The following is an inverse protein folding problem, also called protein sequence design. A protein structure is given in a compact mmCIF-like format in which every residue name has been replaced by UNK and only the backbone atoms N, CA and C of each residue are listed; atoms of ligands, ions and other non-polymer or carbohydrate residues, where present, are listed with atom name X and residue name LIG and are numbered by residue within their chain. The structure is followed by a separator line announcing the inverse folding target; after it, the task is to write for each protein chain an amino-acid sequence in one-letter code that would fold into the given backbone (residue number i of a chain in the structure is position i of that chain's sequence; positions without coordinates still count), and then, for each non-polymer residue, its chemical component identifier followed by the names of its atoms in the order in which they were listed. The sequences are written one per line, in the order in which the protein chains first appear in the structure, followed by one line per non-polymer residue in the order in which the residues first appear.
data_IF_869151166383
#
_entry.id   IF_869151166383
#
_cell.length_a   1.000
_cell.length_b   1.000
_cell.length_c   1.000
_cell.angle_alpha   90.00
_cell.angle_beta   90.00
_cell.angle_gamma   90.00
#
_symmetry.space_group_name_H-M   'P 1'
#
loop_
_entity.id
_entity.type
_entity.pdbx_description
1 polymer ?
#
# COMPACT_ATOMS: atom_id res chain seq x y z
N UNK A 1 -7.44 -60.92 -30.01
CA UNK A 1 -6.51 -59.70 -30.16
C UNK A 1 -6.30 -59.37 -28.70
N UNK A 2 -5.02 -59.64 -28.46
CA UNK A 2 -3.79 -58.83 -28.48
C UNK A 2 -3.49 -57.62 -27.76
N UNK A 3 -2.97 -57.32 -26.41
CA UNK A 3 -1.89 -55.98 -26.10
C UNK A 3 -2.81 -55.13 -25.37
N UNK A 4 -2.94 -55.11 -23.95
CA UNK A 4 -2.47 -54.33 -23.18
C UNK A 4 -2.01 -54.50 -22.08
N UNK A 5 -1.16 -54.58 -21.12
CA UNK A 5 -1.15 -54.78 -19.99
C UNK A 5 0.57 -55.46 -19.65
N UNK A 6 0.93 -54.16 -19.52
CA UNK A 6 2.76 -53.62 -19.33
C UNK A 6 3.24 -52.40 -19.50
N UNK A 7 2.19 -51.12 -18.55
CA UNK A 7 2.66 -49.93 -18.37
C UNK A 7 2.33 -49.44 -16.61
N UNK A 8 1.52 -50.23 -16.12
CA UNK A 8 1.68 -49.65 -14.52
C UNK A 8 2.13 -50.19 -13.56
N UNK A 9 3.31 -50.45 -13.64
CA UNK A 9 4.08 -51.14 -12.78
C UNK A 9 5.66 -50.57 -12.85
N UNK A 10 5.82 -49.42 -13.66
CA UNK A 10 7.28 -48.67 -13.31
C UNK A 10 7.27 -47.25 -13.28
N UNK A 11 5.92 -46.93 -12.97
CA UNK A 11 5.77 -45.31 -12.48
C UNK A 11 5.83 -45.82 -10.51
N UNK A 12 5.84 -46.50 -9.87
CA UNK A 12 5.20 -46.33 -8.34
C UNK A 12 7.19 -46.75 -7.44
N UNK A 13 8.28 -46.94 -8.45
CA UNK A 13 9.06 -47.21 -7.69
C UNK A 13 10.08 -46.19 -8.01
N UNK A 14 9.89 -44.76 -8.53
CA UNK A 14 10.60 -43.99 -8.97
C UNK A 14 10.12 -43.19 -7.55
N UNK A 15 8.80 -43.20 -7.29
CA UNK A 15 8.57 -42.14 -6.15
C UNK A 15 9.00 -42.62 -4.37
N UNK A 16 9.50 -43.55 -4.46
CA UNK A 16 10.19 -44.51 -3.25
C UNK A 16 11.60 -44.20 -2.63
N UNK A 17 12.49 -43.39 -4.13
CA UNK A 17 14.22 -43.21 -3.78
C UNK A 17 14.39 -41.31 -3.81
N UNK A 18 12.94 -40.53 -3.42
CA UNK A 18 13.82 -39.33 -3.46
C UNK A 18 13.21 -39.31 -1.95
N UNK A 19 13.37 -39.70 -0.72
CA UNK A 19 13.07 -39.58 0.47
C UNK A 19 14.14 -39.62 1.30
N UNK A 20 15.62 -40.22 0.81
CA UNK A 20 16.74 -40.56 1.50
C UNK A 20 17.57 -39.50 1.08
N UNK A 21 17.77 -38.33 1.43
CA UNK A 21 19.28 -37.52 1.89
C UNK A 21 19.29 -36.31 1.95
N UNK A 22 18.99 -36.46 3.81
CA UNK A 22 19.39 -35.27 4.63
C UNK A 22 20.21 -35.58 5.89
N UNK A 23 21.48 -35.61 5.92
CA UNK A 23 22.64 -35.81 6.87
C UNK A 23 22.32 -35.05 7.91
N UNK A 24 22.38 -35.56 9.43
CA UNK A 24 22.34 -34.93 10.52
C UNK A 24 24.06 -34.34 11.04
N UNK A 25 24.01 -33.07 10.84
CA UNK A 25 25.32 -32.20 11.16
C UNK A 25 25.23 -32.12 12.65
N UNK A 26 25.47 -32.50 13.52
CA UNK A 26 25.64 -32.50 15.11
C UNK A 26 27.15 -31.61 14.57
N UNK A 27 26.46 -30.05 15.42
CA UNK A 27 27.65 -28.94 15.71
C UNK A 27 27.11 -28.62 17.39
N UNK A 28 28.32 -29.45 18.09
CA UNK A 28 28.46 -29.04 19.63
C UNK A 28 28.54 -27.72 19.71
N UNK A 29 27.74 -26.91 20.43
CA UNK A 29 28.70 -25.45 20.77
C UNK A 29 28.62 -25.91 22.08
N UNK A 30 29.66 -25.53 22.51
CA UNK A 30 30.81 -25.42 23.71
C UNK A 30 29.72 -24.09 24.48
N UNK A 31 29.64 -24.49 25.93
CA UNK A 31 28.71 -23.65 27.20
C UNK A 31 29.92 -23.12 27.41
N UNK A 32 29.88 -21.58 27.24
CA UNK A 32 30.75 -20.41 28.06
C UNK A 32 29.51 -19.76 29.25
N UNK A 33 29.92 -19.08 30.10
CA UNK A 33 29.05 -18.73 31.65
C UNK A 33 28.60 -17.50 31.04
N UNK A 34 27.28 -17.33 31.33
CA UNK A 34 26.47 -16.17 31.14
C UNK A 34 26.45 -15.49 32.31
N UNK A 35 27.58 -14.01 32.23
CA UNK A 35 27.46 -12.98 33.00
C UNK A 35 26.13 -12.31 33.44
N UNK A 36 25.89 -12.48 34.69
CA UNK A 36 24.37 -11.64 34.94
C UNK A 36 24.75 -10.06 35.11
N UNK A 37 24.15 -10.00 33.97
CA UNK A 37 23.66 -8.12 33.96
C UNK A 37 21.93 -7.93 33.88
N UNK A 38 21.99 -7.03 35.06
CA UNK A 38 20.54 -6.36 34.85
C UNK A 38 19.67 -6.33 34.22
N UNK A 39 18.65 -6.78 33.99
CA UNK A 39 18.00 -6.53 32.91
C UNK A 39 16.76 -5.82 33.19
N UNK A 40 16.31 -4.88 34.39
CA UNK A 40 15.18 -4.03 34.67
C UNK A 40 15.13 -2.94 33.89
N UNK A 41 16.06 -2.02 33.51
CA UNK A 41 16.10 -0.79 32.67
C UNK A 41 15.66 -0.54 31.12
N UNK A 42 15.66 -2.07 30.58
CA UNK A 42 15.68 -1.96 29.17
C UNK A 42 14.20 -2.30 28.60
N UNK A 43 13.17 -3.15 29.63
CA UNK A 43 12.09 -3.62 30.10
C UNK A 43 11.04 -2.31 29.77
N UNK A 44 11.27 -1.79 30.97
CA UNK A 44 10.57 -0.06 31.24
C UNK A 44 10.63 0.93 29.87
N UNK A 45 11.51 0.68 29.09
CA UNK A 45 11.82 2.15 27.88
C UNK A 45 11.22 1.73 26.83
N UNK A 46 11.26 0.18 26.49
CA UNK A 46 10.49 -0.83 25.32
C UNK A 46 9.09 -0.53 25.77
N UNK A 47 8.51 -0.97 26.92
CA UNK A 47 6.94 -0.66 27.83
C UNK A 47 6.49 1.08 27.48
N UNK A 48 7.19 1.72 27.59
CA UNK A 48 6.59 2.98 27.73
C UNK A 48 6.28 3.92 25.88
N UNK A 49 7.53 3.58 25.12
CA UNK A 49 7.39 3.41 23.55
C UNK A 49 6.29 2.52 22.88
N UNK A 50 6.50 1.58 23.31
CA UNK A 50 5.46 0.98 23.08
C UNK A 50 3.44 1.12 22.94
N UNK A 51 3.10 1.79 24.69
CA UNK A 51 1.75 1.85 24.91
C UNK A 51 1.84 3.35 24.16
N UNK A 52 2.67 4.57 24.33
CA UNK A 52 2.51 5.73 23.29
C UNK A 52 2.34 5.29 22.33
N UNK A 53 2.71 4.36 21.54
CA UNK A 53 2.47 3.75 20.06
C UNK A 53 0.95 3.47 20.02
N UNK A 54 0.53 2.60 21.04
CA UNK A 54 -0.61 2.14 20.94
C UNK A 54 -2.03 3.09 21.29
N UNK A 55 -2.07 4.22 21.78
CA UNK A 55 -2.43 5.19 21.99
C UNK A 55 -2.51 5.93 20.68
N UNK A 56 -1.51 6.24 19.90
CA UNK A 56 -1.37 7.05 18.51
C UNK A 56 -2.17 6.38 17.89
N UNK A 57 -1.95 5.04 17.59
CA UNK A 57 -2.99 4.06 16.62
C UNK A 57 -4.34 4.09 16.96
N UNK A 58 -5.08 3.86 18.61
CA UNK A 58 -6.23 3.64 18.65
C UNK A 58 -6.69 5.44 18.21
N UNK A 59 -6.09 6.59 18.64
CA UNK A 59 -6.83 7.85 18.35
C UNK A 59 -6.95 7.93 16.95
N UNK A 60 -5.91 7.33 15.95
CA UNK A 60 -6.08 7.63 14.57
C UNK A 60 -7.48 7.66 14.03
N UNK A 61 -6.99 5.59 14.77
CA UNK A 61 -8.65 4.98 14.17
C UNK A 61 -10.05 5.14 14.39
N UNK A 62 -9.89 5.90 15.55
CA UNK A 62 -11.21 6.64 16.09
C UNK A 62 -11.39 8.15 15.33
N UNK A 63 -10.16 9.19 15.00
CA UNK A 63 -10.47 10.09 14.20
C UNK A 63 -10.76 9.90 12.71
N UNK A 64 -10.52 9.01 12.22
CA UNK A 64 -10.50 8.54 10.75
C UNK A 64 -12.47 8.25 10.87
N UNK A 65 -12.60 7.07 11.44
CA UNK A 65 -14.14 7.27 11.63
C UNK A 65 -15.38 8.22 11.93
N UNK A 66 -14.56 8.80 12.50
CA UNK A 66 -15.20 10.33 13.36
C UNK A 66 -15.40 10.89 11.73
N UNK A 67 -14.34 11.47 11.14
CA UNK A 67 -14.04 11.74 9.72
C UNK A 67 -15.14 11.71 8.93
N UNK A 68 -14.94 10.10 8.50
CA UNK A 68 -15.98 9.21 8.17
C UNK A 68 -17.43 9.36 7.84
N UNK A 69 -18.17 10.14 9.34
CA UNK A 69 -19.54 9.80 9.92
C UNK A 69 -20.04 11.64 9.39
N UNK A 70 -18.53 12.38 9.06
CA UNK A 70 -18.89 13.85 9.06
C UNK A 70 -18.80 14.50 7.77
N UNK A 71 -18.47 13.48 6.43
CA UNK A 71 -17.62 13.55 5.39
C UNK A 71 -18.59 13.13 4.19
N UNK A 72 -19.78 13.81 3.61
CA UNK A 72 -20.21 13.88 2.48
C UNK A 72 -19.74 13.41 1.83
N UNK A 73 -18.44 13.28 1.28
CA UNK A 73 -17.41 12.83 -0.04
C UNK A 73 -16.87 11.47 0.73
N UNK A 74 -17.04 11.12 1.78
CA UNK A 74 -16.43 9.69 2.38
C UNK A 74 -16.92 8.60 1.45
N UNK A 75 -16.00 7.51 1.54
CA UNK A 75 -16.46 6.29 1.17
C UNK A 75 -16.97 5.33 1.78
N UNK A 76 -17.81 4.57 1.50
CA UNK A 76 -18.85 3.69 1.47
C UNK A 76 -17.81 2.79 2.89
N UNK A 77 -18.35 2.01 4.13
CA UNK A 77 -17.36 0.92 4.51
C UNK A 77 -17.79 -0.34 3.85
N UNK A 78 -16.63 -0.97 3.70
CA UNK A 78 -16.91 -2.58 2.99
C UNK A 78 -18.33 -3.05 3.69
N UNK A 79 -19.01 -3.46 4.62
CA UNK A 79 -19.50 -4.24 5.30
C UNK A 79 -21.35 -3.18 4.36
N UNK A 80 -21.23 -1.96 4.46
CA UNK A 80 -22.25 -1.08 3.81
C UNK A 80 -22.33 -1.42 2.49
N UNK A 81 -20.98 -1.75 1.57
CA UNK A 81 -20.76 -1.89 -0.11
C UNK A 81 -21.44 -3.07 -0.12
N UNK A 82 -20.78 -4.31 0.66
CA UNK A 82 -21.61 -5.90 0.77
C UNK A 82 -22.83 -6.12 0.91
N UNK A 83 -23.87 -5.29 1.78
CA UNK A 83 -24.98 -5.21 1.64
C UNK A 83 -26.09 -4.78 0.28
N UNK A 84 -25.19 -4.04 -0.65
CA UNK A 84 -25.55 -4.05 -1.65
C UNK A 84 -25.60 -4.52 -2.83
N UNK A 85 -27.01 -4.75 -3.46
CA UNK A 85 -26.75 -5.33 -4.74
C UNK A 85 -26.01 -5.04 -5.99
N UNK A 86 -24.87 -5.45 -6.67
CA UNK A 86 -23.96 -5.75 -7.71
C UNK A 86 -25.27 -4.21 -8.91
N UNK A 87 -24.91 -3.31 -9.50
CA UNK A 87 -25.13 -2.61 -10.59
C UNK A 87 -24.62 -2.89 -11.96
N UNK A 88 -25.41 -2.48 -12.64
CA UNK A 88 -25.16 -3.13 -14.13
C UNK A 88 -23.83 -2.12 -14.42
N UNK A 89 -23.17 -2.75 -15.07
CA UNK A 89 -21.89 -2.01 -15.83
C UNK A 89 -22.29 -0.61 -16.43
N UNK A 90 -23.40 -0.71 -17.15
CA UNK A 90 -24.19 1.12 -17.79
C UNK A 90 -24.55 1.53 -16.84
N UNK A 91 -24.67 1.58 -15.76
CA UNK A 91 -25.79 2.25 -14.82
C UNK A 91 -24.46 3.63 -14.60
N UNK A 92 -25.19 5.17 -15.14
CA UNK A 92 -24.28 6.10 -14.92
C UNK A 92 -23.75 6.38 -13.67
N UNK A 93 -23.58 5.92 -12.33
CA UNK A 93 -23.12 5.76 -10.95
C UNK A 93 -21.51 5.35 -11.44
N UNK A 94 -21.79 4.02 -12.12
CA UNK A 94 -21.13 2.96 -12.41
C UNK A 94 -19.97 3.61 -13.52
N UNK A 95 -20.47 4.12 -14.23
CA UNK A 95 -19.70 5.05 -15.46
C UNK A 95 -18.69 6.07 -14.80
N UNK A 96 -19.72 6.98 -14.25
CA UNK A 96 -19.09 8.08 -13.51
C UNK A 96 -17.78 7.58 -12.89
N UNK A 97 -17.92 6.39 -11.95
CA UNK A 97 -16.76 5.67 -10.92
C UNK A 97 -15.64 5.61 -12.22
N UNK A 98 -16.10 4.72 -12.72
CA UNK A 98 -15.07 4.24 -13.70
C UNK A 98 -14.55 5.04 -14.40
N UNK A 99 -15.05 6.45 -14.95
CA UNK A 99 -14.39 7.40 -16.08
C UNK A 99 -13.01 8.37 -14.69
N UNK A 100 -13.40 8.52 -13.11
CA UNK A 100 -13.08 8.87 -12.07
C UNK A 100 -11.80 8.09 -11.75
N UNK A 101 -11.59 6.49 -12.18
CA UNK A 101 -10.89 6.19 -11.64
C UNK A 101 -10.05 5.86 -12.77
N UNK A 102 -10.45 5.51 -14.31
CA UNK A 102 -9.25 6.06 -15.18
C UNK A 102 -8.80 7.41 -15.71
N UNK A 103 -9.27 8.17 -15.23
CA UNK A 103 -8.73 9.75 -15.16
C UNK A 103 -7.32 9.50 -14.12
N UNK A 104 -7.46 9.32 -13.03
CA UNK A 104 -6.75 9.08 -11.88
C UNK A 104 -5.66 8.05 -12.16
N UNK A 105 -5.64 7.45 -12.91
CA UNK A 105 -4.70 6.43 -13.35
C UNK A 105 -3.20 6.62 -13.24
N UNK A 106 -3.11 7.72 -14.12
CA UNK A 106 -1.53 8.27 -14.37
C UNK A 106 -1.12 8.80 -12.95
N UNK A 107 -2.10 9.61 -12.11
CA UNK A 107 -1.34 10.14 -10.30
C UNK A 107 -1.49 9.01 -10.00
N UNK A 108 -2.29 7.94 -9.59
CA UNK A 108 -1.68 6.49 -8.89
C UNK A 108 -1.09 5.88 -9.07
N UNK A 109 -0.64 5.55 -9.96
CA UNK A 109 0.81 5.06 -11.14
C UNK A 109 2.30 6.47 -10.22
N UNK A 110 2.10 7.50 -10.69
CA UNK A 110 3.65 8.02 -10.61
C UNK A 110 3.94 8.01 -8.46
N UNK A 111 2.62 8.25 -7.32
CA UNK A 111 2.14 7.98 -6.54
C UNK A 111 3.05 6.48 -5.75
N UNK A 112 1.88 5.66 -6.30
CA UNK A 112 2.06 4.38 -5.69
C UNK A 112 3.48 4.05 -6.26
N UNK A 113 4.34 4.18 -7.56
CA UNK A 113 5.75 3.78 -7.63
C UNK A 113 6.45 4.88 -6.63
N UNK A 114 6.63 5.81 -6.51
CA UNK A 114 7.15 6.97 -5.28
C UNK A 114 7.07 6.35 -4.34
N UNK A 115 6.07 5.93 -3.34
CA UNK A 115 5.79 5.54 -2.51
C UNK A 115 6.63 4.16 -2.09
N UNK A 116 6.56 2.98 -3.36
CA UNK A 116 6.86 1.53 -2.99
C UNK A 116 8.48 2.03 -3.11
N UNK A 117 8.71 3.19 -3.98
CA UNK A 117 10.24 3.37 -3.64
C UNK A 117 11.12 4.01 -2.52
N UNK A 118 10.38 4.37 -1.73
CA UNK A 118 10.17 5.18 -0.35
C UNK A 118 10.12 3.91 0.22
N UNK A 119 9.86 3.16 0.96
CA UNK A 119 9.81 2.09 1.14
C UNK A 119 10.79 0.72 1.15
N UNK A 120 10.93 0.83 -0.14
CA UNK A 120 11.75 -0.72 -0.62
C UNK A 120 13.43 0.65 0.15
N UNK A 121 13.54 1.94 -0.13
CA UNK A 121 14.76 2.64 0.58
C UNK A 121 14.78 2.12 2.18
N UNK A 122 13.73 2.55 2.53
CA UNK A 122 13.58 2.50 4.10
C UNK A 122 13.81 0.87 4.41
N UNK A 123 13.26 -0.39 4.08
CA UNK A 123 13.63 -1.34 4.56
C UNK A 123 14.56 -2.12 3.52
N UNK A 124 15.47 -1.44 2.85
CA UNK A 124 16.79 -1.95 2.63
C UNK A 124 16.55 -2.83 1.24
N UNK A 125 15.14 -3.04 0.43
CA UNK A 125 14.89 -3.79 -0.80
C UNK A 125 15.71 -2.82 -1.55
N UNK A 126 16.51 -4.52 -2.81
CA UNK A 126 17.36 -3.73 -3.62
C UNK A 126 16.45 -2.90 -5.11
N UNK A 127 17.04 -1.84 -5.48
CA UNK A 127 15.92 -1.08 -6.20
C UNK A 127 15.67 -1.55 -7.46
N UNK A 128 16.16 -2.35 -7.88
CA UNK A 128 16.11 -3.28 -9.12
C UNK A 128 14.92 -4.12 -9.07
N UNK A 129 14.57 -4.59 -7.83
CA UNK A 129 13.56 -5.15 -7.67
C UNK A 129 12.15 -3.86 -8.02
N UNK A 130 12.32 -3.32 -7.44
CA UNK A 130 11.06 -2.08 -8.08
C UNK A 130 11.10 -1.03 -8.86
N UNK A 131 12.38 -1.33 -9.43
CA UNK A 131 12.56 -0.80 -11.34
C UNK A 131 11.36 -1.77 -11.78
N UNK A 132 11.75 -3.34 -11.30
CA UNK A 132 11.06 -4.01 -12.24
C UNK A 132 9.11 -4.14 -11.97
N UNK A 133 9.26 -3.86 -10.83
CA UNK A 133 7.42 -3.45 -9.93
C UNK A 133 7.05 -2.43 -11.07
N UNK A 134 7.60 -1.13 -11.13
CA UNK A 134 7.43 -0.01 -11.27
C UNK A 134 6.90 0.09 -12.91
N UNK A 135 8.18 -0.91 -14.12
CA UNK A 135 7.66 -1.00 -14.68
C UNK A 135 6.13 -1.61 -15.24
N UNK A 136 5.91 -2.73 -14.71
CA UNK A 136 4.85 -3.33 -14.34
C UNK A 136 3.53 -2.27 -14.34
N UNK A 137 3.31 -1.79 -13.29
CA UNK A 137 2.88 -0.09 -12.66
C UNK A 137 2.63 -0.07 -13.90
N UNK A 138 3.21 0.66 -14.86
CA UNK A 138 3.50 1.92 -15.81
C UNK A 138 2.86 0.63 -16.73
N UNK A 139 2.67 -0.27 -17.02
CA UNK A 139 2.03 -1.06 -18.19
C UNK A 139 -0.17 -0.71 -18.26
N UNK A 140 0.12 -0.77 -16.96
CA UNK A 140 -1.73 -0.51 -17.02
C UNK A 140 -2.20 0.58 -17.96
N UNK A 141 -3.35 0.41 -19.00
CA UNK A 141 -3.54 1.49 -19.16
C UNK A 141 -5.33 1.67 -19.14
N UNK A 142 -5.79 0.39 -18.59
CA UNK A 142 -7.46 0.84 -18.34
C UNK A 142 -7.93 0.15 -17.12
N UNK A 143 -9.26 0.28 -16.82
CA UNK A 143 -9.85 0.41 -15.73
C UNK A 143 -11.17 0.01 -16.35
N UNK A 144 -11.84 -1.08 -15.73
CA UNK A 144 -12.92 -2.13 -16.37
C UNK A 144 -14.02 -2.16 -14.95
N UNK A 145 -15.18 -1.69 -15.54
CA UNK A 145 -15.81 -2.03 -14.37
C UNK A 145 -16.24 -3.59 -14.44
N UNK A 146 -16.68 -4.93 -13.43
CA UNK A 146 -17.19 -6.11 -13.24
C UNK A 146 -18.23 -6.32 -12.18
N UNK A 147 -19.63 -6.98 -12.82
CA UNK A 147 -20.23 -6.93 -11.90
C UNK A 147 -20.26 -7.78 -10.81
N UNK A 148 -19.31 -8.92 -11.63
CA UNK A 148 -19.17 -10.29 -10.38
C UNK A 148 -18.20 -9.53 -9.10
N UNK A 149 -16.92 -9.02 -8.98
CA UNK A 149 -15.97 -8.34 -8.15
C UNK A 149 -16.90 -7.66 -7.42
N UNK A 150 -18.18 -7.19 -7.59
CA UNK A 150 -18.97 -6.54 -6.41
C UNK A 150 -18.01 -5.04 -5.64
N UNK A 151 -17.33 -5.49 -4.18
CA UNK A 151 -17.03 -4.69 -3.79
C UNK A 151 -15.76 -4.53 -3.95
N UNK A 152 -14.82 -5.07 -4.08
CA UNK A 152 -13.60 -5.50 -4.52
C UNK A 152 -12.96 -4.58 -6.13
N UNK A 153 -11.34 -5.15 -6.13
CA UNK A 153 -11.17 -4.57 -7.76
C UNK A 153 -9.87 -5.59 -7.21
N UNK A 154 -9.85 -6.13 -8.54
CA UNK A 154 -8.78 -7.17 -8.78
C UNK A 154 -7.66 -6.46 -9.94
N UNK A 155 -6.45 -7.59 -9.93
CA UNK A 155 -5.57 -7.65 -11.23
C UNK A 155 -5.58 -8.96 -11.68
N UNK A 156 -5.59 -9.36 -12.87
CA UNK A 156 -5.35 -10.62 -13.48
C UNK A 156 -4.41 -10.55 -13.93
N UNK A 157 -3.47 -12.02 -13.32
CA UNK A 157 -1.94 -12.32 -13.69
C UNK A 157 -1.83 -12.32 -15.60
N UNK A 158 -2.95 -12.90 -16.10
CA UNK A 158 -2.95 -13.30 -17.39
C UNK A 158 -3.13 -11.40 -18.28
N UNK A 159 -3.95 -10.32 -17.74
CA UNK A 159 -4.06 -9.31 -18.27
C UNK A 159 -3.26 -7.91 -16.96
N UNK A 160 -1.71 -8.02 -17.40
CA UNK A 160 -1.53 -6.98 -16.44
C UNK A 160 -1.38 -5.27 -17.07
N UNK A 161 -2.38 -5.35 -17.81
CA UNK A 161 -3.05 -3.82 -18.32
C UNK A 161 -4.17 -3.04 -18.13
N UNK A 162 -4.82 -4.16 -17.08
CA UNK A 162 -6.25 -3.48 -16.70
C UNK A 162 -6.52 -4.07 -15.44
N UNK A 163 -7.23 -3.26 -14.77
CA UNK A 163 -7.77 -3.30 -13.05
C UNK A 163 -9.19 -3.34 -13.44
N UNK A 164 -9.87 -4.22 -13.06
CA UNK A 164 -11.04 -4.31 -13.14
C UNK A 164 -11.48 -4.30 -11.25
N UNK A 165 -12.33 -3.38 -11.49
CA UNK A 165 -13.32 -2.89 -10.41
C UNK A 165 -14.85 -3.43 -10.15
N UNK A 166 -15.24 -4.17 -9.26
CA UNK A 166 -16.65 -4.43 -8.85
C UNK A 166 -17.53 -2.99 -8.94
N UNK A 167 -18.43 -2.98 -9.12
CA UNK A 167 -19.53 -1.93 -9.38
C UNK A 167 -20.06 -0.92 -8.28
N UNK A 168 -20.32 -1.62 -7.21
CA UNK A 168 -20.44 -1.16 -5.90
C UNK A 168 -19.51 -0.59 -5.57
N UNK A 169 -18.39 -1.10 -6.07
CA UNK A 169 -17.08 -0.67 -5.57
C UNK A 169 -16.93 1.00 -6.04
N UNK A 170 -16.75 0.65 -7.00
CA UNK A 170 -16.79 2.18 -8.15
C UNK A 170 -17.44 3.36 -7.39
N UNK A 171 -18.81 2.69 -6.73
CA UNK A 171 -19.57 4.02 -6.34
C UNK A 171 -19.39 4.01 -5.29
N UNK A 172 -18.78 3.13 -4.25
CA UNK A 172 -19.08 3.04 -2.89
C UNK A 172 -17.55 4.40 -2.79
N UNK A 173 -16.58 4.64 -3.43
CA UNK A 173 -15.36 5.33 -3.92
C UNK A 173 -15.69 6.88 -4.33
N UNK A 174 -16.33 7.82 -4.11
CA UNK A 174 -16.78 8.90 -4.50
C UNK A 174 -15.50 10.09 -4.53
N UNK A 175 -14.40 9.89 -3.30
CA UNK A 175 -13.65 10.76 -3.45
C UNK A 175 -12.43 10.33 -4.51
N UNK A 176 -11.79 11.80 -4.82
CA UNK A 176 -10.71 11.07 -5.34
C UNK A 176 -9.31 10.58 -4.10
N UNK A 177 -9.45 10.85 -3.09
CA UNK A 177 -8.29 9.97 -2.25
C UNK A 177 -8.28 8.45 -2.14
N UNK A 178 -10.29 8.33 -2.07
CA UNK A 178 -10.41 7.15 -1.53
C UNK A 178 -9.88 5.94 -2.93
N UNK A 179 -10.43 6.96 -4.06
CA UNK A 179 -9.94 6.07 -5.44
C UNK A 179 -8.53 6.17 -6.34
N UNK A 180 -7.70 7.02 -5.89
CA UNK A 180 -6.13 6.95 -5.55
C UNK A 180 -5.95 5.64 -4.70
N UNK A 181 -5.89 5.45 -3.71
CA UNK A 181 -5.83 4.49 -2.58
C UNK A 181 -6.13 2.79 -3.14
N UNK A 182 -7.23 2.85 -3.88
CA UNK A 182 -7.39 1.63 -4.13
C UNK A 182 -6.43 1.46 -5.57
N UNK A 183 -6.98 2.52 -6.22
CA UNK A 183 -5.53 2.10 -7.21
C UNK A 183 -4.33 1.94 -7.28
N UNK A 184 -3.48 2.40 -6.56
CA UNK A 184 -1.85 2.32 -5.71
C UNK A 184 -2.48 0.95 -5.03
N UNK A 185 -3.26 0.54 -4.56
CA UNK A 185 -3.41 -0.79 -3.79
C UNK A 185 -3.06 -1.89 -4.75
N UNK A 186 -4.36 -2.15 -6.08
CA UNK A 186 -4.19 -3.07 -7.39
C UNK A 186 -2.79 -2.40 -7.90
N UNK A 187 -2.26 -1.41 -8.19
CA UNK A 187 -1.09 -1.19 -9.06
C UNK A 187 0.43 -2.17 -8.52
N UNK A 188 0.00 -2.16 -7.14
CA UNK A 188 1.04 -2.72 -5.74
C UNK A 188 0.83 -4.30 -6.42
N UNK A 189 0.07 -4.78 -6.03
CA UNK A 189 -0.77 -6.00 -6.74
C UNK A 189 0.00 -6.72 -7.76
N UNK A 190 0.42 -5.52 -8.78
CA UNK A 190 0.35 -6.01 -10.52
C UNK A 190 2.14 -5.75 -10.39
N UNK A 191 2.71 -5.27 -9.41
CA UNK A 191 4.08 -4.44 -9.22
C UNK A 191 4.66 -5.93 -8.74
N UNK A 192 3.96 -6.33 -8.01
CA UNK A 192 4.74 -7.99 -7.40
C UNK A 192 4.70 -8.80 -8.56
N UNK A 193 4.08 -9.32 -9.15
CA UNK A 193 3.85 -9.82 -10.46
C UNK A 193 3.91 -11.31 -10.51
N UNK A 194 3.91 -12.23 -11.02
CA UNK A 194 4.37 -13.96 -11.27
C UNK A 194 6.00 -14.42 -10.81
N UNK A 195 6.96 -13.37 -10.19
CA UNK A 195 8.27 -13.20 -10.00
C UNK A 195 7.69 -13.02 -8.60
N UNK A 196 7.03 -12.27 -7.82
CA UNK A 196 7.36 -12.33 -6.50
C UNK A 196 8.23 -11.13 -6.07
N UNK A 197 8.44 -10.19 -7.24
CA UNK A 197 8.97 -9.13 -7.23
C UNK A 197 9.40 -8.52 -5.56
N UNK A 198 8.12 -8.03 -5.35
CA UNK A 198 7.96 -7.64 -3.65
C UNK A 198 7.50 -8.23 -2.76
N UNK A 199 7.73 -10.05 -2.77
CA UNK A 199 7.41 -10.49 -2.02
C UNK A 199 8.35 -9.94 -0.36
N UNK A 200 9.77 -9.94 -0.92
CA UNK A 200 10.91 -9.45 0.37
C UNK A 200 10.66 -8.60 1.10
N UNK A 201 9.96 -7.18 0.71
CA UNK A 201 9.07 -6.08 0.71
C UNK A 201 7.72 -6.24 1.95
N UNK A 202 7.17 -7.48 1.47
CA UNK A 202 5.88 -7.62 1.91
C UNK A 202 6.77 -8.27 3.62
N UNK A 203 7.09 -9.68 3.10
CA UNK A 203 7.53 -10.02 5.09
C UNK A 203 8.45 -9.00 6.01
N UNK A 204 8.82 -8.27 4.79
CA UNK A 204 9.80 -6.81 5.92
C UNK A 204 8.54 -6.41 6.91
N UNK A 205 7.58 -5.83 5.75
CA UNK A 205 6.38 -5.08 6.47
C UNK A 205 5.56 -6.11 7.42
N UNK A 206 4.75 -6.86 6.75
CA UNK A 206 4.12 -8.11 7.62
C UNK A 206 4.90 -8.37 8.73
N UNK A 207 6.21 -8.60 8.88
CA UNK A 207 6.87 -8.82 10.38
C UNK A 207 7.14 -7.57 11.34
N UNK A 208 7.37 -6.62 10.39
CA UNK A 208 7.08 -5.31 11.65
C UNK A 208 5.80 -4.81 12.18
N UNK A 209 4.76 -5.17 11.43
CA UNK A 209 3.32 -4.99 11.82
C UNK A 209 3.10 -5.67 12.84
N UNK A 210 3.13 -6.98 12.61
CA UNK A 210 2.94 -7.99 13.52
C UNK A 210 3.41 -8.02 14.93
N UNK A 211 4.69 -7.10 14.76
CA UNK A 211 5.74 -6.96 16.02
C UNK A 211 5.36 -5.47 16.92
N UNK A 212 4.51 -4.55 16.12
CA UNK A 212 3.87 -3.54 16.15
C UNK A 212 2.61 -3.54 16.87
N UNK A 213 1.87 -4.53 16.47
CA UNK A 213 0.33 -4.43 17.29
C UNK A 213 0.08 -5.86 17.83
N UNK A 214 0.84 -6.67 18.05
CA UNK A 214 0.77 -8.31 18.18
C UNK A 214 -0.36 -9.16 17.07
N UNK A 215 -0.48 -8.41 15.97
CA UNK A 215 -1.67 -9.33 14.79
C UNK A 215 -1.06 -10.26 14.44
N UNK A 216 -1.31 -11.90 13.83
CA UNK A 216 -0.73 -12.46 13.06
C UNK A 216 -0.80 -12.37 11.56
N UNK A 217 0.28 -11.74 11.27
CA UNK A 217 -0.08 -11.30 9.62
C UNK A 217 1.35 -11.69 9.20
N UNK A 218 0.73 -13.22 8.51
CA UNK A 218 1.60 -14.49 7.50
C UNK A 218 0.37 -14.89 6.83
N UNK A 219 0.96 -15.76 5.53
CA UNK A 219 0.23 -15.61 4.54
C UNK A 219 0.32 -15.01 3.42
N UNK A 220 -0.79 -14.47 3.16
CA UNK A 220 -1.06 -13.23 1.85
C UNK A 220 -1.64 -12.26 2.60
N UNK A 221 -0.96 -12.00 4.29
CA UNK A 221 -1.73 -11.02 4.61
C UNK A 221 -0.81 -9.46 4.21
N UNK A 222 0.68 -9.88 4.61
CA UNK A 222 2.01 -9.03 4.49
C UNK A 222 1.42 -8.01 3.19
N UNK A 223 1.14 -9.33 1.85
CA UNK A 223 1.31 -8.20 0.60
C UNK A 223 0.07 -7.56 0.92
N UNK A 224 -1.18 -7.71 1.40
CA UNK A 224 -2.52 -6.74 0.98
C UNK A 224 -2.10 -5.65 2.44
N UNK A 225 -1.19 -5.95 2.96
CA UNK A 225 -1.35 -4.87 4.39
C UNK A 225 -0.26 -3.85 3.25
N UNK A 226 0.55 -4.51 2.52
CA UNK A 226 2.21 -3.41 1.73
C UNK A 226 1.13 -2.55 0.66
N UNK A 227 0.14 -3.11 0.43
CA UNK A 227 -0.46 -2.77 -1.02
C UNK A 227 -1.80 -1.21 0.21
N UNK A 228 -2.28 -1.62 0.83
CA UNK A 228 -2.76 -0.24 1.52
C UNK A 228 -1.87 0.76 2.31
N UNK A 229 -0.85 0.35 3.01
CA UNK A 229 0.56 1.18 3.18
C UNK A 229 0.86 2.23 2.23
N UNK A 230 0.88 1.42 0.70
CA UNK A 230 1.18 1.98 -0.82
C UNK A 230 0.15 3.18 -1.02
N UNK A 231 -0.91 2.56 -1.13
CA UNK A 231 -2.43 3.12 -0.82
C UNK A 231 -2.35 4.44 -0.14
N UNK A 232 -2.55 4.16 1.33
CA UNK A 232 -2.31 5.32 2.03
C UNK A 232 -1.26 6.36 2.42
N UNK A 233 0.12 5.95 1.88
CA UNK A 233 1.34 7.05 0.85
C UNK A 233 1.30 7.83 0.17
N UNK A 234 -0.44 6.95 -0.80
CA UNK A 234 -0.33 7.92 -2.31
C UNK A 234 -1.20 8.67 -2.01
N UNK A 235 -2.06 8.65 -1.21
CA UNK A 235 -2.79 9.73 -1.32
C UNK A 235 -2.77 11.03 -0.43
N UNK A 236 -1.74 10.77 0.58
CA UNK A 236 -0.91 11.85 1.09
C UNK A 236 -0.44 12.60 0.58
N UNK A 237 0.87 11.96 -0.88
CA UNK A 237 1.71 12.41 -1.90
C UNK A 237 0.57 13.12 -2.64
N UNK A 238 -0.57 12.78 -2.84
CA UNK A 238 -1.41 13.31 -3.62
C UNK A 238 -2.41 14.94 -3.45
N UNK A 239 -2.77 14.81 -2.03
CA UNK A 239 -3.23 15.97 -0.72
C UNK A 239 -1.89 16.72 -1.08
N UNK A 240 -0.89 16.60 -0.82
CA UNK A 240 0.31 17.45 -1.17
C UNK A 240 0.76 18.06 -2.07
N UNK A 241 -0.36 18.42 -3.29
CA UNK A 241 -0.35 18.83 -4.27
C UNK A 241 -1.63 18.87 -5.18
N UNK A 242 -2.62 18.33 -4.61
CA UNK A 242 -4.12 18.78 -4.85
C UNK A 242 -4.50 19.60 -4.03
N UNK A 243 -5.00 21.24 -4.22
CA UNK A 243 -5.36 21.68 -2.84
C UNK A 243 -6.55 21.67 -2.93
N UNK A 244 -7.33 21.81 -1.51
CA UNK A 244 -8.98 21.24 -1.52
C UNK A 244 -9.10 22.72 -0.42
N UNK A 245 -10.16 22.63 -0.24
CA UNK A 245 -11.04 23.36 1.04
C UNK A 245 -11.30 22.21 2.00
N UNK A 246 -11.22 20.98 2.05
CA UNK A 246 -11.59 19.98 2.89
C UNK A 246 -10.16 19.76 4.33
N UNK A 247 -10.46 20.16 5.33
CA UNK A 247 -9.17 19.30 5.85
C UNK A 247 -8.19 18.32 5.58
N UNK A 248 -6.54 18.59 6.07
CA UNK A 248 -5.80 17.60 5.41
C UNK A 248 -6.07 16.47 6.25
N UNK A 249 -6.99 16.00 7.58
CA UNK A 249 -6.99 14.84 7.97
C UNK A 249 -7.99 14.49 7.52
N UNK A 250 -9.50 15.24 7.27
CA UNK A 250 -10.53 14.66 6.46
C UNK A 250 -10.12 13.55 5.04
N UNK A 251 -8.90 14.66 4.42
CA UNK A 251 -8.98 14.28 2.66
C UNK A 251 -8.17 12.65 3.17
N UNK A 252 -6.82 12.61 4.08
CA UNK A 252 -6.13 11.75 4.44
C UNK A 252 -7.65 10.17 5.33
N UNK A 253 -7.72 10.51 5.99
CA UNK A 253 -9.11 9.79 6.12
C UNK A 253 -9.51 9.01 5.16
N UNK A 254 -10.49 9.69 4.16
CA UNK A 254 -10.98 9.22 2.71
C UNK A 254 -9.91 8.34 1.90
N UNK A 255 -8.45 8.03 2.44
CA UNK A 255 -7.83 7.46 1.61
C UNK A 255 -8.03 6.09 2.42
N UNK A 256 -8.77 5.90 3.51
CA UNK A 256 -8.34 4.35 4.27
C UNK A 256 -9.48 4.14 5.25
N UNK A 257 -10.50 4.84 5.38
CA UNK A 257 -11.77 4.78 5.69
C UNK A 257 -13.13 4.05 5.49
N UNK A 258 -12.53 3.53 4.21
CA UNK A 258 -14.01 2.43 3.61
C UNK A 258 -13.38 0.81 4.85
N UNK A 259 -12.37 1.39 5.74
CA UNK A 259 -12.15 -0.03 6.86
C UNK A 259 -13.31 0.29 7.70
N UNK A 260 -13.76 1.33 7.72
CA UNK A 260 -14.79 2.35 9.07
C UNK A 260 -15.70 1.09 9.60
N UNK A 261 -15.92 -0.15 9.83
CA UNK A 261 -16.78 -0.89 9.43
C UNK A 261 -17.71 -1.30 10.68
N UNK A 262 -19.18 -1.45 11.02
CA UNK A 262 -19.46 -2.07 11.71
C UNK A 262 -19.43 -3.78 12.36
N UNK A 263 -19.57 -4.23 11.04
CA UNK A 263 -19.07 -5.52 11.32
C UNK A 263 -17.67 -5.87 11.02
N UNK A 264 -16.46 -6.52 12.18
CA UNK A 264 -15.08 -6.60 11.91
C UNK A 264 -15.06 -7.97 11.31
N UNK A 265 -15.17 -8.50 10.17
CA UNK A 265 -14.82 -9.67 10.02
C UNK A 265 -13.49 -9.83 9.24
N UNK A 266 -12.61 -10.99 8.98
CA UNK A 266 -11.65 -11.47 8.28
C UNK A 266 -11.60 -12.69 7.18
N UNK A 267 -11.11 -12.95 6.42
CA UNK A 267 -10.56 -14.06 5.73
C UNK A 267 -9.31 -14.98 5.83
N UNK A 268 -9.32 -16.03 5.12
CA UNK A 268 -7.65 -16.58 4.98
C UNK A 268 -5.92 -15.73 4.24
N UNK A 269 -6.79 -14.15 3.61
CA UNK A 269 -6.11 -13.91 2.98
C UNK A 269 -5.73 -12.19 3.69
N UNK A 270 -6.67 -11.88 4.12
CA UNK A 270 -6.56 -10.46 4.56
C UNK A 270 -7.10 -10.28 5.94
N UNK A 271 -6.36 -9.38 6.61
CA UNK A 271 -6.67 -8.67 8.11
C UNK A 271 -8.30 -7.90 7.99
N UNK A 272 -8.39 -8.31 9.14
CA UNK A 272 -10.07 -7.82 9.32
C UNK A 272 -10.04 -6.12 8.74
N UNK A 273 -10.94 -5.34 8.53
CA UNK A 273 -10.78 -4.15 8.55
C UNK A 273 -10.39 -3.10 9.45
N UNK A 274 -10.61 -3.09 10.86
CA UNK A 274 -9.85 -2.24 11.65
C UNK A 274 -8.79 -2.84 11.75
N UNK A 275 -8.30 -4.15 11.86
CA UNK A 275 -6.86 -4.65 11.97
C UNK A 275 -5.69 -3.71 10.97
N UNK A 276 -6.60 -4.34 9.74
CA UNK A 276 -6.01 -3.37 8.40
C UNK A 276 -5.77 -1.50 9.10
N UNK A 277 -6.63 -1.09 9.28
CA UNK A 277 -6.11 0.12 10.03
C UNK A 277 -5.43 0.15 11.10
N UNK A 278 -5.21 -0.62 12.11
CA UNK A 278 -4.54 -0.81 13.25
C UNK A 278 -3.11 -1.07 12.65
N UNK A 279 -2.82 -1.93 11.89
CA UNK A 279 -1.66 -2.70 11.26
C UNK A 279 -0.69 -1.31 10.30
N UNK A 280 -1.82 -0.64 9.42
CA UNK A 280 -1.30 0.82 8.52
C UNK A 280 -0.95 1.74 9.22
N UNK A 281 -1.67 2.55 10.43
CA UNK A 281 -0.92 3.33 11.29
C UNK A 281 0.00 2.87 12.51
N UNK A 282 0.55 1.28 12.70
CA UNK A 282 1.32 0.77 13.34
C UNK A 282 2.81 1.23 11.93
N UNK A 283 2.45 0.52 11.07
CA UNK A 283 3.57 0.78 10.34
C UNK A 283 4.12 2.48 9.62
N UNK A 284 3.29 3.20 9.99
CA UNK A 284 2.87 4.77 9.36
C UNK A 284 2.42 5.30 10.04
N UNK A 285 3.23 5.52 11.26
CA UNK A 285 3.23 6.77 12.50
C UNK A 285 3.45 8.28 11.74
N UNK A 286 3.50 8.45 10.97
CA UNK A 286 3.69 9.84 10.26
C UNK A 286 1.81 9.94 10.03
N UNK A 287 1.44 9.36 9.37
CA UNK A 287 -0.12 9.24 8.89
C UNK A 287 -0.86 9.78 9.97
N UNK A 288 -0.75 8.64 11.12
CA UNK A 288 -1.55 8.30 12.05
C UNK A 288 -1.45 9.82 12.85
N UNK A 289 -0.31 10.44 12.83
CA UNK A 289 -0.26 11.80 13.36
C UNK A 289 -0.65 13.21 12.70
N UNK A 290 -0.97 12.56 11.23
CA UNK A 290 -1.31 14.23 10.49
C UNK A 290 -2.92 13.87 10.40
N UNK A 291 -3.33 12.69 11.02
CA UNK A 291 -4.78 12.54 11.13
C UNK A 291 -5.58 13.76 12.33
N UNK A 292 -4.41 12.77 13.84
CA UNK A 292 -4.58 13.76 14.78
C UNK A 292 -4.91 14.67 14.98
N UNK A 293 -3.31 15.31 14.04
CA UNK A 293 -3.16 16.80 14.65
C UNK A 293 -4.23 17.28 13.40
N UNK A 294 -4.83 16.93 12.81
CA UNK A 294 -6.17 17.94 11.76
C UNK A 294 -7.06 17.87 12.59
N UNK A 295 -7.87 17.10 13.35
CA UNK A 295 -8.80 16.63 14.65
C UNK A 295 -8.53 17.79 16.00
N UNK A 296 -7.16 18.38 15.98
CA UNK A 296 -7.18 19.15 17.35
C UNK A 296 -6.92 20.90 17.37
N UNK A 297 -6.95 21.33 16.04
CA UNK A 297 -6.59 22.78 15.79
C UNK A 297 -7.51 23.61 14.85
N UNK A 298 -8.72 23.66 14.03
CA UNK A 298 -9.02 24.24 13.53
C UNK A 298 -9.78 24.99 13.36
N UNK A 299 -10.14 25.96 14.45
CA UNK A 299 -10.81 27.01 14.68
C UNK A 299 -9.63 28.37 14.37
N UNK A 300 -8.58 27.77 13.77
CA UNK A 300 -7.58 29.16 13.41
C UNK A 300 -6.90 28.72 12.17
N UNK A 301 -7.23 29.03 11.46
CA UNK A 301 -6.98 29.40 10.06
C UNK A 301 -5.16 29.64 9.94
N UNK A 302 -4.31 28.78 9.73
CA UNK A 302 -2.90 28.71 9.33
C UNK A 302 -3.10 28.22 7.81
N UNK A 303 -3.10 29.29 6.70
CA UNK A 303 -2.62 29.82 5.85
C UNK A 303 -1.33 28.54 5.69
N UNK A 304 -1.03 27.43 4.93
CA UNK A 304 -0.12 26.22 4.64
C UNK A 304 1.15 27.94 4.01
N UNK A 305 1.93 28.01 4.57
CA UNK A 305 3.08 28.67 4.48
C UNK A 305 3.57 27.91 2.55
N UNK A 306 3.76 28.17 1.62
CA UNK A 306 3.96 28.31 0.50
C UNK A 306 5.41 27.67 0.27
N UNK A 307 5.62 26.30 0.26
CA UNK A 307 7.40 25.93 0.28
C UNK A 307 7.65 27.28 -0.77
N UNK A 308 8.61 27.55 -1.04
CA UNK A 308 8.98 27.94 -2.35
C UNK A 308 10.32 27.50 -2.44
N UNK A 309 10.74 26.85 -3.29
CA UNK A 309 12.35 26.61 -3.50
C UNK A 309 12.85 27.38 -3.80
N UNK A 310 14.18 27.48 -3.31
CA UNK A 310 14.78 28.65 -3.57
C UNK A 310 15.41 28.64 -4.68
N UNK A 311 15.44 29.81 -5.24
CA UNK A 311 15.91 30.00 -6.63
C UNK A 311 17.59 29.97 -6.83
N UNK A 312 18.10 29.28 -7.06
CA UNK A 312 19.64 29.27 -7.62
C UNK A 312 19.56 30.04 -8.23
N UNK A 313 20.09 31.30 -7.77
CA UNK A 313 20.97 32.34 -8.61
C UNK A 313 21.82 32.29 -9.36
N UNK A 314 21.69 32.05 -10.88
CA UNK A 314 23.12 31.97 -12.32
C UNK A 314 23.01 33.59 -12.30
N UNK A 315 23.84 34.14 -12.01
CA UNK A 315 24.79 35.54 -12.44
C UNK A 315 25.10 35.10 -13.53
N UNK A 316 25.23 36.01 -14.21
CA UNK A 316 25.46 36.25 -15.91
C UNK A 316 26.88 37.11 -15.59
N UNK A 317 28.27 36.56 -16.41
CA UNK A 317 29.56 37.14 -16.35
C UNK A 317 29.06 37.63 -17.55
N UNK A 318 29.64 38.86 -17.59
CA UNK A 318 29.67 39.69 -19.08
C UNK A 318 31.60 39.81 -19.14
N UNK A 319 31.64 39.31 -20.28
CA UNK A 319 32.95 39.99 -20.42
C UNK A 319 33.16 39.89 -22.05
N UNK A 320 32.81 41.49 -22.71
CA UNK A 320 33.30 42.34 -23.94
C UNK A 320 34.56 41.90 -24.42
N UNK A 321 34.21 41.62 -25.85
CA UNK A 321 36.14 41.63 -26.43
C UNK A 321 35.54 42.08 -27.82
N UNK A 322 36.28 43.29 -28.02
CA UNK A 322 35.46 43.64 -29.50
C UNK A 322 36.66 42.98 -30.88
N UNK A 323 35.83 43.31 -31.94
CA UNK A 323 36.27 42.85 -33.38
C UNK A 323 38.07 43.32 -33.78
N UNK A 324 38.44 42.59 -35.26
CA UNK A 324 38.09 42.79 -36.73
C UNK A 324 38.11 41.74 -37.30
N UNK A 325 37.75 42.66 -38.47
CA UNK A 325 38.05 42.11 -40.15
C UNK A 325 39.23 40.92 -40.28
N UNK A 326 38.57 40.00 -41.06
CA UNK A 326 39.77 39.59 -42.44
C UNK A 326 38.95 39.04 -43.45
N UNK A 327 38.89 39.56 -44.54
CA UNK A 327 38.25 39.02 -46.00
C UNK A 327 39.34 38.53 -46.66
N UNK A 328 38.60 37.22 -47.32
CA UNK A 328 39.01 36.99 -48.70
C UNK A 328 39.12 35.47 -49.22
N UNK A 329 38.64 34.91 -50.13
CA UNK A 329 38.94 33.80 -50.89
C UNK A 329 37.20 33.11 -50.72
#
# INVERSE_FOLDING_TARGET
MKKRRTVAALVLAAVALALCSVRPEALAQSRRPVARRSSSAVEHAHESTGLFSYMTVERAMIAVCTERSNDPLGSAPIDVMQARPSMDVDDPEVVAGAERAQRLLPLAKKYAIASLRGLATEYGVPAWRVNAAAARMQAVTQIEPDMDLRDNAIVYSDDARTIYFGTIFLIGLPSEEGMISVLAHELTHLGDGPRDLLHPLFDLIGKRASNLTGLEITGRRPEELTCDVVGARSVRSYIERAPSNDTVARRLARGVEHNCVTEDETDEYHLSPRSTLRAVFAVNPALARAIIGGTSDDTGSTSIKRYQPSRVTTSPSRAAGTHPHHRLR
#
